data_IF_952173521315
#
_entry.id   IF_952173521315
#
_cell.length_a   1.000
_cell.length_b   1.000
_cell.length_c   1.000
_cell.angle_alpha   90.00
_cell.angle_beta   90.00
_cell.angle_gamma   90.00
#
_symmetry.space_group_name_H-M   'P 1'
#
loop_
_entity.id
_entity.type
_entity.pdbx_description
1 polymer ?
#
# COMPACT_ATOMS: atom_id res chain seq x y z
N UNK A 1 -6.90 6.91 16.23
CA UNK A 1 -5.89 7.07 16.97
C UNK A 1 -4.03 7.55 16.05
N UNK A 2 -3.36 8.19 16.47
CA UNK A 2 -2.38 8.14 15.67
C UNK A 2 -1.38 8.85 17.05
N UNK A 3 -0.34 7.83 17.04
CA UNK A 3 0.32 7.80 18.61
C UNK A 3 -1.06 8.40 19.97
N UNK A 4 -0.65 9.86 20.35
CA UNK A 4 -1.97 10.50 21.19
C UNK A 4 -3.36 11.02 20.63
N UNK A 5 -2.88 11.52 19.42
CA UNK A 5 -4.06 12.31 18.83
C UNK A 5 -5.12 11.09 17.75
N UNK A 6 -6.72 12.07 18.30
CA UNK A 6 -7.33 11.43 17.58
C UNK A 6 -7.38 11.68 15.74
N UNK A 7 -7.98 10.72 15.23
CA UNK A 7 -7.67 11.07 13.59
C UNK A 7 -9.16 10.98 13.59
N UNK A 8 -9.60 11.76 12.91
CA UNK A 8 -11.05 12.21 12.13
C UNK A 8 -11.06 10.88 10.58
N UNK A 9 -12.08 10.08 10.96
CA UNK A 9 -12.33 8.90 10.13
C UNK A 9 -13.21 9.76 9.44
N UNK A 10 -13.58 11.26 8.86
CA UNK A 10 -14.78 11.60 8.28
C UNK A 10 -15.97 11.37 8.93
N UNK A 11 -16.80 11.48 8.10
CA UNK A 11 -18.31 11.82 8.28
C UNK A 11 -19.19 10.33 7.87
N UNK A 12 -18.81 9.55 6.49
CA UNK A 12 -18.77 7.94 6.59
C UNK A 12 -17.53 7.77 5.24
N UNK A 13 -18.27 6.58 4.85
CA UNK A 13 -17.36 5.75 3.97
C UNK A 13 -16.93 6.92 2.96
N UNK A 14 -15.82 7.09 2.32
CA UNK A 14 -16.09 8.20 1.40
C UNK A 14 -16.56 9.39 1.56
N UNK A 15 -16.57 10.22 2.87
CA UNK A 15 -16.78 11.71 2.85
C UNK A 15 -16.29 12.48 1.99
N UNK A 16 -14.59 12.45 2.52
CA UNK A 16 -13.72 13.00 1.83
C UNK A 16 -13.95 13.10 0.89
N UNK A 17 -14.20 14.29 -0.60
CA UNK A 17 -13.70 14.37 -2.14
C UNK A 17 -12.15 13.95 -2.41
N UNK A 18 -11.48 13.40 -1.63
CA UNK A 18 -10.17 12.89 -2.03
C UNK A 18 -10.08 11.61 -2.73
N UNK A 19 -10.88 11.04 -1.68
CA UNK A 19 -11.00 9.37 -1.48
C UNK A 19 -12.05 9.19 -2.33
N UNK A 20 -13.02 9.98 -2.81
CA UNK A 20 -14.27 9.28 -3.91
C UNK A 20 -13.50 9.67 -4.61
N UNK A 21 -12.74 10.40 -5.21
CA UNK A 21 -12.04 11.09 -6.56
C UNK A 21 -11.07 9.89 -6.92
N UNK A 22 -10.24 9.21 -5.78
CA UNK A 22 -9.44 8.39 -6.17
C UNK A 22 -10.36 6.93 -6.42
N UNK A 23 -11.19 6.53 -5.62
CA UNK A 23 -12.07 5.47 -5.57
C UNK A 23 -13.08 5.55 -7.40
N UNK A 24 -13.47 6.53 -7.78
CA UNK A 24 -13.94 6.46 -8.76
C UNK A 24 -13.01 6.22 -9.50
N UNK A 25 -11.68 6.79 -9.81
CA UNK A 25 -10.95 6.79 -10.69
C UNK A 25 -10.43 5.68 -11.14
N UNK A 26 -9.86 4.75 -10.00
CA UNK A 26 -9.46 3.71 -9.85
C UNK A 26 -10.57 2.35 -10.70
N UNK A 27 -11.94 2.37 -10.11
CA UNK A 27 -12.88 1.75 -10.81
C UNK A 27 -12.94 2.13 -12.56
N UNK A 28 -12.70 3.26 -13.05
CA UNK A 28 -13.21 3.70 -14.16
C UNK A 28 -12.07 3.25 -14.62
N UNK A 29 -10.39 3.03 -14.51
CA UNK A 29 -9.42 2.34 -15.16
C UNK A 29 -9.18 1.15 -15.36
N UNK A 30 -9.97 0.50 -14.27
CA UNK A 30 -9.94 -1.09 -13.89
C UNK A 30 -8.89 -1.17 -13.49
N UNK A 31 -8.33 -0.70 -12.86
CA UNK A 31 -7.13 -0.83 -12.38
C UNK A 31 -6.41 -2.03 -12.21
N UNK A 32 -5.32 -2.78 -12.58
CA UNK A 32 -4.90 -4.42 -12.29
C UNK A 32 -4.48 -4.33 -10.89
N UNK A 33 -3.44 -2.95 -10.67
CA UNK A 33 -3.06 -2.47 -9.23
C UNK A 33 -2.79 -1.44 -8.67
N UNK A 34 -2.48 -1.67 -7.48
CA UNK A 34 -2.40 0.16 -7.27
C UNK A 34 -0.88 -0.13 -6.35
N UNK A 35 0.07 0.97 -6.20
CA UNK A 35 1.03 0.99 -5.47
C UNK A 35 0.82 2.69 -4.70
N UNK A 36 0.98 2.89 -3.54
CA UNK A 36 0.44 3.97 -2.39
C UNK A 36 2.20 4.07 -1.86
N UNK A 37 2.33 5.28 -2.07
CA UNK A 37 3.49 6.09 -1.70
C UNK A 37 3.45 6.54 -0.08
N UNK A 38 3.59 6.03 1.02
CA UNK A 38 3.71 7.19 2.12
C UNK A 38 5.42 7.13 3.02
N UNK A 39 5.70 7.59 3.89
CA UNK A 39 6.55 7.84 4.92
C UNK A 39 6.97 7.41 6.51
N UNK A 40 8.23 7.68 5.93
CA UNK A 40 8.68 7.36 7.90
C UNK A 40 8.39 6.05 8.67
N UNK A 41 8.35 5.32 7.81
CA UNK A 41 8.09 3.28 8.41
C UNK A 41 9.48 2.60 8.01
N UNK A 42 9.66 2.94 6.47
CA UNK A 42 10.80 1.31 6.17
C UNK A 42 10.17 0.71 5.45
N UNK A 43 9.29 0.14 5.15
CA UNK A 43 8.88 -1.43 4.63
C UNK A 43 7.63 -0.92 3.81
N UNK A 44 7.17 -2.63 3.69
CA UNK A 44 5.93 -2.46 3.09
C UNK A 44 4.57 -3.20 3.50
N UNK A 45 3.89 -2.43 3.30
CA UNK A 45 2.43 -2.88 3.39
C UNK A 45 1.74 -3.54 2.64
N UNK A 46 0.43 -4.94 2.50
CA UNK A 46 0.20 -5.13 1.40
C UNK A 46 -1.38 -5.47 1.51
N UNK A 47 -2.53 -5.08 0.60
CA UNK A 47 -3.66 -5.81 0.81
C UNK A 47 -3.99 -7.13 1.35
N UNK A 48 -4.86 -7.38 1.88
CA UNK A 48 -5.13 -8.66 2.23
C UNK A 48 -4.01 -10.01 2.83
N UNK A 49 -3.57 -9.08 3.72
CA UNK A 49 -2.03 -9.73 4.17
C UNK A 49 -2.58 -10.53 5.73
N UNK A 50 -3.79 -10.53 6.35
CA UNK A 50 -4.43 -11.84 7.26
C UNK A 50 -5.02 -12.59 6.74
N UNK A 51 -5.86 -12.40 5.38
CA UNK A 51 -5.98 -13.71 4.63
C UNK A 51 -4.92 -14.31 3.59
N UNK A 52 -3.86 -13.92 3.60
CA UNK A 52 -2.52 -14.39 2.99
C UNK A 52 -2.98 -14.37 1.44
N UNK A 53 -3.24 -13.19 0.91
CA UNK A 53 -4.07 -13.12 -0.43
C UNK A 53 -2.68 -13.42 -1.33
N UNK A 54 -2.46 -14.49 -2.17
CA UNK A 54 -1.35 -14.74 -2.90
C UNK A 54 -1.15 -13.86 -4.07
N UNK A 55 -1.89 -12.79 -5.03
CA UNK A 55 -1.54 -12.19 -6.04
C UNK A 55 -1.14 -11.55 -5.37
N UNK A 56 -1.02 -10.48 -4.33
CA UNK A 56 -0.43 -9.57 -4.30
C UNK A 56 0.65 -9.68 -3.06
N UNK A 57 0.89 -11.05 -2.26
CA UNK A 57 1.91 -11.41 -1.68
C UNK A 57 3.52 -11.26 -2.43
N UNK A 58 2.84 -11.84 -4.30
CA UNK A 58 3.49 -11.83 -5.07
C UNK A 58 4.39 -10.74 -6.22
N UNK A 59 3.45 -9.73 -5.74
CA UNK A 59 3.76 -7.86 -6.00
C UNK A 59 4.48 -7.78 -4.79
N UNK A 60 4.22 -7.66 -4.09
CA UNK A 60 4.89 -7.26 -2.75
C UNK A 60 6.48 -7.78 -2.43
N UNK A 61 6.49 -9.13 -2.77
CA UNK A 61 8.02 -9.35 -2.95
C UNK A 61 8.84 -9.35 -4.02
N UNK A 62 8.32 -9.06 -5.23
CA UNK A 62 9.07 -8.41 -6.20
C UNK A 62 9.86 -7.32 -5.77
N UNK A 63 8.49 -6.51 -5.10
CA UNK A 63 8.71 -4.76 -5.19
C UNK A 63 10.16 -5.36 -3.66
N UNK A 64 9.83 -5.53 -2.75
CA UNK A 64 10.61 -5.49 -1.84
C UNK A 64 12.67 -6.35 -2.32
N UNK A 65 12.44 -7.44 -2.85
CA UNK A 65 13.38 -7.99 -3.64
C UNK A 65 14.77 -6.80 -4.29
N UNK A 66 13.89 -5.87 -5.18
CA UNK A 66 14.23 -4.68 -6.05
C UNK A 66 14.76 -3.25 -4.88
N UNK A 67 13.63 -3.07 -4.64
CA UNK A 67 13.81 -1.76 -3.53
C UNK A 67 14.53 -2.00 -2.10
N UNK A 68 14.75 -3.10 -1.91
CA UNK A 68 15.61 -3.46 -0.14
C UNK A 68 14.28 -2.82 1.08
N UNK A 69 13.08 -2.58 0.92
CA UNK A 69 12.25 -2.35 1.55
C UNK A 69 11.41 -3.74 2.48
N UNK A 70 11.53 -4.02 3.59
CA UNK A 70 11.53 -5.02 4.02
C UNK A 70 9.77 -5.03 4.32
N UNK A 71 9.35 -6.71 3.94
CA UNK A 71 8.16 -6.82 4.69
C UNK A 71 7.93 -7.13 5.77
N UNK A 72 6.91 -6.35 6.82
CA UNK A 72 7.27 -6.83 8.08
C UNK A 72 6.50 -8.36 8.36
N UNK A 73 7.45 -8.92 9.09
CA UNK A 73 6.97 -10.29 9.54
C UNK A 73 5.82 -10.50 10.05
N UNK A 74 5.60 -11.91 10.17
CA UNK A 74 3.94 -12.18 10.54
C UNK A 74 3.73 -11.82 12.00
N UNK A 75 2.84 -10.92 12.20
CA UNK A 75 2.27 -10.53 13.68
C UNK A 75 3.32 -9.72 14.09
N UNK A 76 3.82 -8.58 12.88
CA UNK A 76 4.57 -7.28 13.49
C UNK A 76 4.03 -6.34 12.08
N UNK A 77 3.57 -5.08 12.48
CA UNK A 77 3.46 -4.09 12.13
C UNK A 77 4.35 -3.04 11.40
N UNK A 78 4.89 -2.22 10.95
CA UNK A 78 5.32 -1.19 11.12
C UNK A 78 5.18 -0.03 12.06
N UNK A 79 3.69 -0.40 12.70
CA UNK A 79 3.61 0.48 13.16
C UNK A 79 2.37 -0.21 14.49
N UNK A 80 2.57 0.49 15.34
CA UNK A 80 1.92 -0.38 16.88
C UNK A 80 0.63 0.37 17.20
N UNK A 81 0.04 0.50 15.99
CA UNK A 81 -1.93 0.92 16.72
C UNK A 81 -2.23 0.18 15.32
N UNK A 82 -3.73 0.37 15.59
CA UNK A 82 -4.62 -0.43 14.78
C UNK A 82 -5.01 0.54 13.99
N UNK A 83 -5.06 0.48 13.02
CA UNK A 83 -5.76 0.92 11.41
C UNK A 83 -7.41 0.52 10.62
N UNK A 84 -8.42 1.75 10.61
CA UNK A 84 -9.29 1.47 9.73
C UNK A 84 -9.53 2.11 8.93
N UNK A 85 -10.37 1.53 8.00
CA UNK A 85 -10.45 2.67 6.40
C UNK A 85 -9.25 2.95 5.82
N UNK A 86 -8.60 2.47 5.79
CA UNK A 86 -7.06 2.33 5.03
C UNK A 86 -7.11 1.59 3.61
N UNK A 87 -6.59 2.62 2.29
CA UNK A 87 -6.94 2.04 1.18
C UNK A 87 -6.46 0.31 0.98
N UNK A 88 -5.57 -0.06 1.52
CA UNK A 88 -5.54 -1.80 1.45
C UNK A 88 -6.67 -2.22 1.86
N UNK A 89 -7.37 -2.32 2.80
CA UNK A 89 -8.59 -2.91 3.19
C UNK A 89 -9.80 -2.53 1.75
N UNK A 90 -10.17 -1.41 1.55
CA UNK A 90 -10.77 -1.03 0.24
C UNK A 90 -10.19 -1.80 -1.12
N UNK A 91 -9.30 -1.71 -1.30
CA UNK A 91 -8.83 -2.43 -2.62
C UNK A 91 -8.56 -3.80 -2.63
N UNK A 92 -8.43 -4.91 -1.17
CA UNK A 92 -8.89 -5.81 -1.06
C UNK A 92 -10.83 -6.41 -1.35
N UNK A 93 -11.34 -5.40 -1.05
CA UNK A 93 -12.55 -6.15 -1.10
C UNK A 93 -12.88 -5.92 -2.77
N UNK A 94 -11.82 -4.98 -3.24
CA UNK A 94 -12.39 -4.58 -4.78
C UNK A 94 -11.67 -6.31 -5.35
N UNK A 95 -10.82 -6.60 -4.95
CA UNK A 95 -10.09 -7.48 -5.41
C UNK A 95 -9.04 -7.11 -6.38
N UNK A 96 -8.59 -5.64 -6.08
CA UNK A 96 -7.74 -5.16 -6.72
C UNK A 96 -6.22 -5.67 -5.71
N UNK A 97 -5.23 -6.18 -6.17
CA UNK A 97 -3.59 -5.77 -5.38
C UNK A 97 -3.61 -4.35 -4.96
N UNK A 98 -3.43 -3.83 -3.52
CA UNK A 98 -2.70 -2.64 -3.31
C UNK A 98 -1.17 -3.22 -2.26
N UNK A 99 -0.43 -2.51 -2.60
CA UNK A 99 1.39 -2.49 -1.73
C UNK A 99 1.30 -1.08 -1.46
N UNK A 100 1.64 -0.57 0.41
CA UNK A 100 1.89 1.09 0.37
C UNK A 100 3.30 0.58 0.73
N UNK A 101 4.10 1.59 0.16
CA UNK A 101 5.41 1.65 0.34
C UNK A 101 5.95 2.51 1.54
N UNK A 102 6.07 2.17 2.61
CA UNK A 102 6.40 3.55 3.70
C UNK A 102 7.67 4.07 3.78
N UNK A 103 7.78 4.95 2.92
CA UNK A 103 9.62 5.09 2.66
C UNK A 103 10.00 5.57 3.92
N UNK A 104 11.59 5.04 4.51
CA UNK A 104 12.35 5.00 5.12
C UNK A 104 12.41 6.80 6.04
N UNK A 105 12.05 7.68 5.10
CA UNK A 105 12.90 9.25 5.47
C UNK A 105 11.05 10.27 5.28
N UNK A 106 11.32 11.20 5.34
CA UNK A 106 10.04 12.07 4.90
C UNK A 106 10.62 12.93 4.46
N UNK A 107 11.89 13.41 4.27
CA UNK A 107 12.25 14.30 3.61
C UNK A 107 12.68 13.84 1.98
N UNK A 108 13.36 12.29 2.19
CA UNK A 108 14.32 12.10 0.81
C UNK A 108 12.71 11.14 -0.02
N UNK A 109 12.64 11.71 -1.83
CA UNK A 109 11.71 10.41 -2.23
C UNK A 109 12.52 8.94 -2.28
N UNK A 110 14.03 8.84 -2.11
CA UNK A 110 14.24 7.28 -2.06
C UNK A 110 14.13 7.05 -3.84
N UNK A 111 14.34 7.76 -4.57
CA UNK A 111 14.08 7.95 -5.89
C UNK A 111 14.59 6.51 -6.48
N UNK A 112 15.88 6.24 -6.56
CA UNK A 112 16.67 5.25 -7.19
C UNK A 112 15.85 3.75 -6.59
N UNK A 113 15.53 3.51 -5.79
CA UNK A 113 15.45 2.00 -4.86
C UNK A 113 13.60 2.18 -5.34
N UNK A 114 12.71 3.62 -5.11
CA UNK A 114 11.62 3.19 -5.28
C UNK A 114 11.28 3.16 -7.33
N UNK A 115 12.22 3.64 -7.97
CA UNK A 115 12.42 3.01 -9.27
C UNK A 115 12.36 1.58 -9.80
N UNK A 116 13.38 1.46 -8.86
CA UNK A 116 13.97 0.04 -9.35
C UNK A 116 12.90 -0.89 -8.53
N UNK A 117 12.22 -0.66 -7.57
CA UNK A 117 10.38 -1.23 -7.35
C UNK A 117 9.44 -1.08 -8.17
N UNK A 118 9.07 -0.17 -8.93
CA UNK A 118 8.45 0.07 -10.05
C UNK A 118 8.72 -1.00 -10.91
N UNK A 119 9.89 -0.89 -11.98
CA UNK A 119 10.47 -1.78 -12.44
C UNK A 119 9.91 -2.80 -12.07
N UNK A 120 10.90 -3.64 -11.21
CA UNK A 120 10.30 -4.67 -11.04
C UNK A 120 8.58 -4.90 -10.54
N UNK A 121 7.78 -4.02 -10.89
CA UNK A 121 6.10 -4.59 -10.65
C UNK A 121 5.86 -4.40 -12.29
N UNK A 122 6.09 -3.59 -13.05
CA UNK A 122 6.37 -3.57 -14.66
C UNK A 122 6.36 -4.90 -14.92
N UNK A 123 7.67 -5.09 -14.66
CA UNK A 123 8.06 -6.50 -15.04
C UNK A 123 7.69 -7.88 -14.63
N UNK A 124 6.86 -7.57 -13.40
CA UNK A 124 5.79 -8.84 -13.02
C UNK A 124 4.98 -8.57 -13.94
N UNK A 125 3.81 -7.83 -13.95
CA UNK A 125 3.03 -7.51 -14.82
C UNK A 125 2.77 -8.40 -16.50
N UNK A 126 4.02 -7.87 -16.64
CA UNK A 126 4.35 -8.27 -18.56
C UNK A 126 4.68 -10.03 -18.20
N UNK A 127 5.16 -10.27 -16.99
CA UNK A 127 5.40 -11.68 -17.15
C UNK A 127 3.83 -13.15 -16.56
N UNK A 128 2.39 -12.21 -16.88
CA UNK A 128 1.98 -12.97 -15.95
C UNK A 128 0.44 -12.64 -17.68
#
# INVERSE_FOLDING_TARGET
>A
MWQNQEVSAGGAPFSEPETRSLRDFVQRIEARLVISYHSAANGIYYSGKHEQWEPVRRLARAYEESSCYPIPRSGTGLVGYRITGASGGYFYSQSIPEITVELAGRSSPEFERNLSGLQAVIDFIASE
#
